data_IF_925123345405
#
_entry.id   IF_925123345405
#
_cell.length_a   1.000
_cell.length_b   1.000
_cell.length_c   1.000
_cell.angle_alpha   90.00
_cell.angle_beta   90.00
_cell.angle_gamma   90.00
#
_symmetry.space_group_name_H-M   'P 1'
#
loop_
_entity.id
_entity.type
_entity.pdbx_description
1 polymer ?
#
# COMPACT_ATOMS: atom_id res chain seq x y z
N UNK A 1 -16.63 6.82 43.88
CA UNK A 1 -17.00 6.09 43.08
C UNK A 1 -16.51 5.23 41.73
N UNK A 2 -15.90 4.21 42.13
CA UNK A 2 -15.13 3.13 40.77
C UNK A 2 -15.77 2.50 40.47
N UNK A 3 -16.35 3.10 39.09
CA UNK A 3 -17.25 2.45 38.19
C UNK A 3 -15.78 1.27 37.42
N UNK A 4 -16.33 -0.02 38.00
CA UNK A 4 -15.36 -1.28 36.73
C UNK A 4 -16.03 -0.25 35.77
N UNK A 5 -15.03 -0.18 34.80
CA UNK A 5 -15.10 -0.21 33.01
C UNK A 5 -15.49 -1.82 32.81
N UNK A 6 -17.20 -1.91 32.13
CA UNK A 6 -17.58 -2.75 31.20
C UNK A 6 -16.52 -2.86 30.60
N UNK A 7 -15.63 -4.59 30.28
CA UNK A 7 -15.22 -5.07 29.52
C UNK A 7 -16.13 -6.26 28.96
N UNK A 8 -16.30 -5.93 27.36
CA UNK A 8 -17.55 -6.62 26.47
C UNK A 8 -16.57 -7.70 25.38
N UNK A 9 -17.11 -8.79 26.04
CA UNK A 9 -16.19 -9.88 25.81
C UNK A 9 -17.31 -11.01 24.97
N UNK A 10 -17.66 -10.53 23.95
CA UNK A 10 -19.02 -11.73 23.10
C UNK A 10 -18.47 -11.62 21.21
N UNK A 11 -19.30 -12.72 20.88
CA UNK A 11 -19.24 -12.58 19.36
C UNK A 11 -20.07 -11.48 18.84
N UNK A 12 -19.89 -11.54 17.78
CA UNK A 12 -20.79 -10.10 16.89
C UNK A 12 -22.12 -11.38 16.17
N UNK A 13 -22.88 -10.70 15.89
CA UNK A 13 -24.60 -11.11 15.29
C UNK A 13 -23.93 -10.95 14.08
N UNK A 14 -24.63 -11.83 13.46
CA UNK A 14 -24.90 -12.09 11.52
C UNK A 14 -25.27 -10.16 11.00
N UNK A 15 -26.37 -9.67 12.55
CA UNK A 15 -26.75 -8.75 11.73
C UNK A 15 -25.88 -7.69 11.87
N UNK A 16 -24.97 -7.02 13.30
CA UNK A 16 -23.63 -6.77 12.78
C UNK A 16 -22.54 -6.73 12.47
N UNK A 17 -22.15 -8.22 12.42
CA UNK A 17 -21.48 -8.44 11.03
C UNK A 17 -22.08 -7.88 9.73
N UNK A 18 -23.48 -7.91 9.56
CA UNK A 18 -23.94 -7.65 7.64
C UNK A 18 -23.35 -6.09 7.67
N UNK A 19 -23.96 -5.51 8.96
CA UNK A 19 -23.91 -3.51 9.43
C UNK A 19 -22.39 -3.32 8.91
N UNK A 20 -20.94 -3.88 9.66
CA UNK A 20 -19.86 -3.77 9.20
C UNK A 20 -19.55 -4.29 7.36
N UNK A 21 -19.94 -4.60 7.15
CA UNK A 21 -19.75 -4.99 5.60
C UNK A 21 -20.14 -3.79 5.14
N UNK A 22 -21.79 -3.58 5.19
CA UNK A 22 -22.13 -2.47 4.46
C UNK A 22 -21.64 -0.78 4.66
N UNK A 23 -20.93 -0.99 5.78
CA UNK A 23 -19.91 0.25 6.18
C UNK A 23 -18.82 0.20 5.06
N UNK A 24 -18.22 -1.02 5.33
CA UNK A 24 -16.50 -0.98 4.78
C UNK A 24 -16.89 -0.81 3.07
N UNK A 25 -18.32 -1.50 2.36
CA UNK A 25 -18.49 -1.37 1.15
C UNK A 25 -18.20 -0.21 0.36
N UNK A 26 -19.45 0.96 1.15
CA UNK A 26 -19.58 2.01 0.82
C UNK A 26 -18.50 3.44 1.46
N UNK A 27 -17.57 2.34 1.63
CA UNK A 27 -16.63 3.44 2.04
C UNK A 27 -15.89 3.88 0.30
N UNK A 28 -15.70 5.42 0.37
CA UNK A 28 -15.42 5.84 -1.51
C UNK A 28 -13.66 5.68 -1.10
N UNK A 29 -13.17 6.01 -0.21
CA UNK A 29 -11.69 6.49 0.18
C UNK A 29 -10.95 5.91 1.17
N UNK A 30 -9.34 5.50 0.33
CA UNK A 30 -9.12 4.89 1.59
C UNK A 30 -8.85 5.17 2.40
N UNK A 31 -8.68 6.77 3.01
CA UNK A 31 -8.62 7.21 4.20
C UNK A 31 -9.24 7.11 5.35
N UNK A 32 -10.39 6.91 4.56
CA UNK A 32 -11.85 6.83 5.39
C UNK A 32 -12.15 5.32 5.94
N UNK A 33 -11.02 4.29 5.21
CA UNK A 33 -11.48 3.16 5.15
C UNK A 33 -11.46 2.36 6.62
N UNK A 34 -10.03 2.53 7.09
CA UNK A 34 -9.70 1.62 8.59
C UNK A 34 -10.43 2.49 9.83
N UNK A 35 -10.96 3.99 10.04
CA UNK A 35 -12.08 4.62 10.41
C UNK A 35 -13.12 4.40 10.52
N UNK A 36 -13.61 3.94 9.45
CA UNK A 36 -15.07 3.76 8.83
C UNK A 36 -15.47 1.62 9.26
N UNK A 37 -14.14 1.13 9.06
CA UNK A 37 -14.33 -0.08 9.33
C UNK A 37 -13.90 -0.33 11.00
N UNK A 38 -13.42 0.24 12.24
CA UNK A 38 -13.24 0.79 13.79
C UNK A 38 -14.58 1.12 14.06
N UNK A 39 -15.26 1.93 13.72
CA UNK A 39 -16.22 2.91 13.76
C UNK A 39 -17.31 1.86 14.13
N UNK A 40 -17.47 1.61 12.94
CA UNK A 40 -18.93 0.47 12.73
C UNK A 40 -18.34 -1.21 13.69
N UNK A 41 -17.60 -1.57 13.47
CA UNK A 41 -17.58 -2.71 14.85
C UNK A 41 -17.29 -1.99 15.96
N UNK A 42 -16.85 -0.76 16.51
CA UNK A 42 -17.11 -0.66 18.13
C UNK A 42 -18.36 0.10 18.09
N UNK A 43 -19.37 0.61 16.90
CA UNK A 43 -20.58 0.80 17.49
C UNK A 43 -21.50 -0.34 17.60
N UNK A 44 -21.18 -1.61 16.82
CA UNK A 44 -22.00 -3.11 16.88
C UNK A 44 -21.35 -3.26 18.01
N UNK A 45 -20.14 -3.63 19.14
CA UNK A 45 -19.76 -3.78 20.23
C UNK A 45 -20.81 -3.48 21.13
N UNK A 46 -20.91 -1.71 21.33
CA UNK A 46 -21.41 -1.16 22.23
C UNK A 46 -21.70 0.25 21.47
N UNK A 47 -22.92 0.20 21.51
CA UNK A 47 -23.91 1.88 20.33
C UNK A 47 -23.89 2.46 21.44
N UNK A 48 -23.42 2.84 22.36
CA UNK A 48 -23.07 4.08 23.48
C UNK A 48 -21.11 4.45 23.46
N UNK A 49 -20.45 3.52 22.68
CA UNK A 49 -19.46 3.64 22.60
C UNK A 49 -18.85 4.65 20.94
N UNK A 50 -20.33 4.42 20.19
CA UNK A 50 -20.23 5.38 19.09
C UNK A 50 -20.20 6.95 19.43
N UNK A 51 -20.09 7.35 20.67
CA UNK A 51 -19.97 8.52 21.08
C UNK A 51 -19.14 9.31 21.61
N UNK A 52 -18.21 8.47 21.84
CA UNK A 52 -16.72 8.29 22.42
C UNK A 52 -15.49 9.11 21.47
N UNK A 53 -14.78 9.78 21.88
CA UNK A 53 -13.73 10.29 21.60
C UNK A 53 -12.73 9.69 20.65
N UNK A 54 -13.27 8.03 20.33
CA UNK A 54 -12.36 6.92 19.58
C UNK A 54 -13.09 6.80 18.59
N UNK A 55 -13.59 7.54 17.50
CA UNK A 55 -13.94 7.36 16.36
C UNK A 55 -13.42 8.59 15.46
N UNK A 56 -12.48 9.58 16.54
CA UNK A 56 -11.78 10.37 15.78
C UNK A 56 -10.24 10.28 15.04
N UNK A 57 -9.68 9.99 14.09
CA UNK A 57 -8.58 9.12 13.44
C UNK A 57 -7.08 9.78 13.49
N UNK A 58 -8.03 11.09 14.01
CA UNK A 58 -6.79 12.41 13.94
C UNK A 58 -6.01 12.40 15.48
N UNK A 59 -6.35 11.44 16.17
CA UNK A 59 -5.31 11.04 17.45
C UNK A 59 -4.01 10.41 17.29
N UNK A 60 -3.43 10.79 17.97
CA UNK A 60 -1.92 10.23 17.90
C UNK A 60 -1.99 9.40 19.00
N UNK A 61 -2.47 8.89 19.91
CA UNK A 61 -2.78 8.14 20.98
C UNK A 61 -3.67 7.18 20.45
N UNK A 62 -3.12 5.43 21.06
CA UNK A 62 -3.79 4.46 20.69
C UNK A 62 -5.12 4.80 21.46
N UNK A 63 -6.40 4.13 21.21
CA UNK A 63 -7.53 3.95 21.56
C UNK A 63 -7.49 3.74 23.33
N UNK A 64 -7.51 4.50 24.26
CA UNK A 64 -7.12 3.72 25.75
C UNK A 64 -8.46 2.85 26.07
N UNK A 65 -8.93 1.67 24.89
CA UNK A 65 -10.06 0.90 25.42
C UNK A 65 -10.15 -0.12 24.58
N UNK A 66 -9.02 -0.32 23.91
CA UNK A 66 -8.60 -1.66 22.55
C UNK A 66 -8.63 -2.89 23.73
N UNK A 67 -8.28 -3.24 25.08
CA UNK A 67 -8.28 -4.08 25.50
C UNK A 67 -9.59 -4.72 26.81
N UNK A 68 -10.36 -3.62 26.76
CA UNK A 68 -11.90 -3.72 26.91
C UNK A 68 -12.91 -4.55 26.35
N UNK A 69 -12.33 -4.77 24.64
CA UNK A 69 -13.22 -5.27 23.60
C UNK A 69 -12.44 -6.29 23.18
N UNK A 70 -13.18 -7.47 23.00
CA UNK A 70 -12.75 -8.98 22.58
C UNK A 70 -13.63 -9.33 21.54
N UNK A 71 -13.05 -10.20 20.69
CA UNK A 71 -14.19 -10.66 19.62
C UNK A 71 -13.71 -12.27 19.42
N UNK A 72 -14.57 -13.30 19.14
CA UNK A 72 -13.72 -14.08 18.22
C UNK A 72 -12.86 -14.14 17.72
N UNK A 73 -11.69 -15.32 17.02
CA UNK A 73 -10.86 -14.96 15.79
C UNK A 73 -11.24 -15.17 15.31
N UNK A 74 -12.20 -15.54 14.45
CA UNK A 74 -12.86 -16.61 13.36
C UNK A 74 -13.29 -14.81 13.06
N UNK A 75 -14.46 -14.05 13.67
CA UNK A 75 -14.98 -12.77 13.59
C UNK A 75 -13.86 -11.56 13.24
N UNK A 76 -12.86 -11.81 14.13
CA UNK A 76 -11.84 -10.98 13.72
C UNK A 76 -10.91 -10.63 12.11
N UNK A 77 -10.73 -12.19 11.78
CA UNK A 77 -9.98 -12.50 10.81
C UNK A 77 -11.19 -11.94 9.63
N UNK A 78 -12.06 -12.21 9.70
CA UNK A 78 -13.30 -11.94 8.86
C UNK A 78 -13.62 -10.56 8.34
N UNK A 79 -13.37 -9.46 9.46
CA UNK A 79 -13.66 -8.20 9.86
C UNK A 79 -12.30 -7.75 8.82
N UNK A 80 -11.22 -8.13 8.95
CA UNK A 80 -9.79 -8.03 8.40
C UNK A 80 -9.86 -7.98 6.68
N UNK A 81 -10.67 -9.51 6.66
CA UNK A 81 -10.07 -9.91 5.25
C UNK A 81 -11.31 -8.69 4.39
N UNK A 82 -12.35 -8.71 4.49
CA UNK A 82 -13.58 -7.45 4.28
C UNK A 82 -12.71 -6.01 4.20
N UNK A 83 -12.24 -5.74 4.81
CA UNK A 83 -11.59 -4.05 5.09
C UNK A 83 -10.34 -4.41 4.16
N UNK A 84 -9.88 -5.35 3.58
CA UNK A 84 -8.61 -5.64 2.56
C UNK A 84 -8.84 -5.96 1.50
N UNK A 85 -9.71 -6.40 1.10
CA UNK A 85 -10.53 -6.64 -0.11
C UNK A 85 -11.17 -5.27 -0.51
N UNK A 86 -11.75 -4.61 0.15
CA UNK A 86 -11.71 -3.14 0.22
C UNK A 86 -10.82 -2.36 0.02
N UNK A 87 -10.00 -2.15 0.73
CA UNK A 87 -8.65 -1.89 0.72
C UNK A 87 -7.76 -2.00 -0.88
N UNK A 88 -7.85 -3.02 -1.30
CA UNK A 88 -7.43 -3.82 -2.39
C UNK A 88 -7.72 -2.80 -4.02
N UNK A 89 -9.10 -2.49 -3.64
CA UNK A 89 -9.96 -2.07 -4.86
C UNK A 89 -9.30 -0.12 -5.09
N UNK A 90 -8.38 0.09 -3.96
CA UNK A 90 -7.87 1.11 -3.77
C UNK A 90 -6.10 0.70 -4.16
N UNK A 91 -5.73 -0.43 -4.57
CA UNK A 91 -4.45 -0.90 -4.04
C UNK A 91 -3.57 -0.54 -2.65
N UNK A 92 -5.05 -0.23 -1.44
CA UNK A 92 -4.08 0.08 -0.04
C UNK A 92 -3.67 -1.30 0.89
N UNK A 93 -3.83 -2.40 -0.07
CA UNK A 93 -4.13 -3.31 0.87
C UNK A 93 -3.10 -3.27 2.23
N UNK A 94 -1.67 -3.20 2.12
CA UNK A 94 -0.32 -3.32 3.07
C UNK A 94 -0.48 -2.00 4.24
N UNK A 95 -0.93 -1.24 3.40
CA UNK A 95 -1.29 0.32 4.40
C UNK A 95 -2.17 0.04 5.04
N UNK A 96 -3.36 -0.73 4.70
CA UNK A 96 -4.99 -0.82 5.14
C UNK A 96 -4.63 -1.80 6.39
N UNK A 97 -3.56 -2.76 6.24
CA UNK A 97 -3.40 -3.77 6.60
C UNK A 97 -2.46 -3.27 8.51
N UNK A 98 -1.40 -2.42 8.26
CA UNK A 98 -0.74 -2.06 9.81
C UNK A 98 -1.68 -1.22 10.62
N UNK A 99 -2.70 -0.63 9.39
CA UNK A 99 -3.47 0.63 10.28
C UNK A 99 -4.84 -0.12 10.75
N UNK A 100 -5.07 -1.15 10.53
CA UNK A 100 -5.83 -1.77 10.96
C UNK A 100 -5.38 -2.75 12.31
N UNK A 101 -4.42 -3.02 12.29
CA UNK A 101 -3.89 -3.73 13.41
C UNK A 101 -3.91 -3.21 14.22
N UNK A 102 -3.76 -1.98 14.17
CA UNK A 102 -3.89 -0.71 15.60
C UNK A 102 -5.31 -0.23 16.42
N UNK A 103 -6.25 -0.98 15.43
CA UNK A 103 -7.25 -0.35 15.84
C UNK A 103 -8.61 -1.07 15.93
N UNK A 104 -8.07 -2.19 15.66
CA UNK A 104 -9.13 -3.91 15.55
C UNK A 104 -8.78 -4.32 17.01
N UNK A 105 -10.59 -4.37 17.75
CA UNK A 105 -10.59 -5.07 19.19
C UNK A 105 -9.25 -6.23 19.71
N UNK A 106 -8.91 -6.70 20.77
CA UNK A 106 -8.38 -8.34 21.02
C UNK A 106 -9.30 -8.95 20.69
N UNK A 107 -8.45 -10.60 20.53
CA UNK A 107 -9.03 -11.76 19.77
C UNK A 107 -9.32 -12.88 21.00
N UNK A 108 -10.10 -13.76 20.74
CA UNK A 108 -9.95 -14.76 22.05
C UNK A 108 -10.41 -16.25 21.31
N UNK A 109 -10.08 -17.09 21.04
CA UNK A 109 -10.09 -18.50 20.64
C UNK A 109 -11.41 -18.94 20.87
N UNK A 110 -12.63 -18.95 19.97
CA UNK A 110 -13.82 -19.60 20.22
C UNK A 110 -14.68 -20.40 18.83
N UNK A 111 -14.19 -21.96 19.17
CA UNK A 111 -14.58 -22.94 18.05
C UNK A 111 -16.29 -23.09 17.32
N UNK A 112 -16.67 -22.75 18.69
CA UNK A 112 -18.22 -22.72 18.15
C UNK A 112 -18.93 -21.60 17.53
N UNK A 113 -18.16 -20.66 17.02
CA UNK A 113 -18.52 -19.17 16.37
C UNK A 113 -18.27 -19.71 15.26
N UNK A 114 -18.77 -19.84 14.23
CA UNK A 114 -18.67 -19.50 13.05
C UNK A 114 -18.79 -18.63 11.88
N UNK A 115 -18.10 -18.32 11.24
CA UNK A 115 -18.46 -16.80 10.09
C UNK A 115 -18.95 -17.91 8.76
N UNK A 116 -20.06 -17.47 8.50
CA UNK A 116 -20.69 -17.83 7.34
C UNK A 116 -19.56 -17.28 6.31
N UNK A 117 -19.29 -18.33 5.25
CA UNK A 117 -18.35 -17.53 3.84
C UNK A 117 -18.74 -16.93 3.18
N UNK A 118 -18.48 -15.55 2.73
CA UNK A 118 -18.54 -14.30 2.12
C UNK A 118 -18.29 -14.38 0.76
N UNK A 119 -18.91 -14.37 0.07
CA UNK A 119 -18.41 -14.19 -1.16
C UNK A 119 -17.29 -12.91 -1.68
N UNK A 120 -15.89 -13.17 -1.53
CA UNK A 120 -14.89 -11.96 -1.98
C UNK A 120 -15.10 -11.23 -3.31
N UNK A 121 -16.08 -9.97 -2.66
CA UNK A 121 -16.33 -9.17 -3.86
C UNK A 121 -14.95 -8.05 -4.28
N UNK A 122 -14.90 -8.72 -5.37
CA UNK A 122 -13.95 -8.02 -6.75
C UNK A 122 -14.34 -6.55 -6.05
N UNK A 123 -13.56 -5.74 -5.96
CA UNK A 123 -13.58 -3.98 -6.29
C UNK A 123 -13.16 -3.22 -7.02
N UNK A 124 -11.95 -4.01 -7.65
CA UNK A 124 -11.27 -3.80 -8.03
C UNK A 124 -12.13 -2.88 -9.77
N UNK A 125 -11.82 -1.52 -10.31
CA UNK A 125 -11.98 -0.89 -10.99
C UNK A 125 -12.33 -2.51 -12.66
N UNK A 126 -13.15 -2.09 -13.55
CA UNK A 126 -13.00 -2.93 -14.82
C UNK A 126 -11.62 -2.20 -15.75
N UNK A 127 -11.43 -1.16 -15.11
CA UNK A 127 -10.43 -0.37 -16.21
C UNK A 127 -9.78 0.22 -15.27
N UNK A 128 -8.21 0.52 -15.37
CA UNK A 128 -7.12 0.85 -14.85
C UNK A 128 -6.57 2.10 -15.53
N UNK A 129 -6.90 3.34 -15.57
CA UNK A 129 -6.50 4.41 -16.06
C UNK A 129 -4.95 4.91 -15.65
N UNK A 130 -3.50 4.79 -16.60
CA UNK A 130 -2.47 5.14 -16.46
C UNK A 130 -2.33 6.58 -17.22
N UNK A 131 -2.28 7.72 -16.46
CA UNK A 131 -1.79 9.11 -17.38
C UNK A 131 -0.09 9.14 -17.07
N UNK A 132 0.17 9.38 -18.47
CA UNK A 132 1.67 9.59 -17.96
C UNK A 132 2.14 10.85 -18.86
N UNK A 133 2.79 11.59 -17.96
CA UNK A 133 2.27 13.61 -18.41
C UNK A 133 4.07 12.65 -19.76
N UNK A 134 4.09 13.92 -20.22
CA UNK A 134 5.16 14.14 -21.26
C UNK A 134 6.58 13.66 -20.62
N UNK A 135 6.77 14.30 -19.72
CA UNK A 135 8.54 14.53 -18.90
C UNK A 135 8.68 13.20 -18.23
N UNK A 136 7.68 12.59 -17.66
CA UNK A 136 7.64 11.03 -17.71
C UNK A 136 7.93 10.24 -19.08
N UNK A 137 7.23 10.56 -20.10
CA UNK A 137 7.37 9.73 -20.87
C UNK A 137 8.98 9.57 -21.69
N UNK A 138 9.49 11.01 -21.54
CA UNK A 138 11.17 11.12 -21.74
C UNK A 138 11.94 10.45 -20.39
N UNK A 139 11.36 10.17 -19.34
CA UNK A 139 12.11 9.72 -18.37
C UNK A 139 12.56 7.93 -18.80
N UNK A 140 11.01 7.52 -19.35
CA UNK A 140 11.06 6.59 -19.46
C UNK A 140 11.87 5.99 -20.50
N UNK A 141 11.96 6.79 -21.44
CA UNK A 141 13.15 6.92 -22.55
C UNK A 141 14.13 6.92 -22.32
N UNK A 142 14.20 8.06 -21.61
CA UNK A 142 15.81 8.42 -20.97
C UNK A 142 16.33 6.79 -20.51
N UNK A 143 15.83 6.00 -19.62
CA UNK A 143 16.37 5.00 -18.71
C UNK A 143 16.58 3.72 -20.07
N UNK A 144 15.23 3.89 -20.80
CA UNK A 144 15.87 2.29 -22.31
C UNK A 144 17.04 2.74 -22.85
N UNK A 145 17.30 4.21 -23.07
CA UNK A 145 18.71 4.41 -23.84
C UNK A 145 19.81 4.28 -22.87
N UNK A 146 19.77 4.62 -21.46
CA UNK A 146 20.62 4.06 -20.25
C UNK A 146 21.06 2.83 -20.62
N UNK A 147 20.17 2.03 -20.96
CA UNK A 147 20.30 0.37 -21.14
C UNK A 147 20.84 -0.06 -22.15
N UNK A 148 20.38 0.41 -23.35
CA UNK A 148 21.18 0.37 -24.63
C UNK A 148 22.84 0.76 -24.42
N UNK A 149 23.23 2.01 -23.89
CA UNK A 149 24.29 2.27 -23.72
C UNK A 149 25.11 1.27 -22.93
N UNK A 150 24.79 1.21 -21.90
CA UNK A 150 25.09 -0.07 -21.26
C UNK A 150 25.82 -1.60 -21.97
N UNK A 151 24.76 -1.69 -23.00
CA UNK A 151 24.77 -3.00 -23.95
C UNK A 151 25.98 -2.48 -24.58
N UNK A 152 26.17 -1.34 -25.30
CA UNK A 152 26.75 -0.91 -26.40
C UNK A 152 28.60 -0.97 -25.66
N UNK A 153 28.81 -0.56 -24.53
CA UNK A 153 30.34 -0.43 -23.75
C UNK A 153 30.68 -1.97 -23.10
N UNK A 154 29.50 -2.58 -22.56
CA UNK A 154 30.21 -3.79 -21.60
C UNK A 154 29.52 -5.00 -22.48
N UNK A 155 29.04 -4.61 -23.48
CA UNK A 155 28.27 -5.78 -23.97
C UNK A 155 27.12 -6.26 -23.83
N UNK A 156 26.14 -6.99 -24.98
CA UNK A 156 25.02 -7.65 -24.51
C UNK A 156 24.64 -8.55 -23.35
N UNK A 157 24.57 -8.60 -22.48
CA UNK A 157 24.25 -9.73 -21.17
C UNK A 157 25.50 -9.55 -20.64
N UNK A 158 26.06 -8.66 -20.45
CA UNK A 158 26.83 -8.65 -19.33
C UNK A 158 25.84 -8.43 -17.98
N UNK A 159 27.29 -8.64 -16.80
CA UNK A 159 26.38 -8.24 -15.25
C UNK A 159 25.54 -6.69 -15.61
N UNK A 160 26.34 -5.64 -15.70
CA UNK A 160 25.93 -4.76 -15.69
C UNK A 160 24.85 -4.34 -16.79
N UNK A 161 24.39 -4.70 -18.02
CA UNK A 161 23.43 -4.66 -18.92
C UNK A 161 22.45 -5.25 -18.05
N UNK A 162 22.44 -6.29 -17.80
CA UNK A 162 21.08 -7.55 -17.34
C UNK A 162 21.13 -6.77 -16.12
N UNK A 163 21.47 -6.42 -15.16
CA UNK A 163 21.21 -5.70 -14.12
C UNK A 163 20.08 -4.47 -13.99
N UNK A 164 20.46 -3.48 -14.88
CA UNK A 164 20.25 -2.25 -15.20
C UNK A 164 18.78 -2.72 -16.17
N UNK A 165 18.67 -3.60 -16.97
CA UNK A 165 17.07 -4.28 -18.08
C UNK A 165 16.74 -4.69 -16.89
N UNK A 166 16.96 -5.50 -15.93
CA UNK A 166 15.93 -6.16 -15.00
C UNK A 166 15.49 -5.43 -13.83
N UNK A 167 16.44 -4.47 -13.51
CA UNK A 167 15.99 -3.38 -12.71
C UNK A 167 14.60 -2.34 -13.14
N UNK A 168 14.60 -1.94 -14.67
CA UNK A 168 14.20 -1.61 -15.37
C UNK A 168 13.11 -1.96 -15.78
N UNK A 169 12.63 -3.41 -16.48
CA UNK A 169 11.64 -4.27 -16.73
C UNK A 169 10.92 -4.55 -15.18
N UNK A 170 11.59 -4.71 -13.96
CA UNK A 170 10.72 -4.62 -12.79
C UNK A 170 10.31 -3.36 -12.37
N UNK A 171 10.76 -2.18 -12.67
CA UNK A 171 10.19 -0.83 -12.35
C UNK A 171 8.97 -0.55 -13.62
N UNK A 172 9.20 -1.07 -14.46
CA UNK A 172 8.20 -0.94 -15.90
C UNK A 172 6.64 -1.41 -15.35
N UNK A 173 7.58 -3.21 -15.02
CA UNK A 173 5.94 -4.26 -14.92
C UNK A 173 5.33 -3.82 -13.60
N UNK A 174 6.16 -3.02 -12.41
CA UNK A 174 5.55 -2.25 -11.50
C UNK A 174 4.32 -1.58 -12.02
N UNK A 175 4.52 -0.67 -12.75
CA UNK A 175 3.28 0.45 -13.47
C UNK A 175 2.27 -0.28 -14.08
N UNK A 176 1.74 -1.65 -14.51
CA UNK A 176 1.41 -1.90 -14.99
C UNK A 176 0.52 -3.53 -13.88
N UNK A 177 1.31 -4.05 -13.29
CA UNK A 177 0.97 -4.61 -12.21
C UNK A 177 0.62 -4.13 -10.66
N UNK A 178 0.71 -3.20 -10.77
CA UNK A 178 -0.17 -1.97 -9.78
C UNK A 178 -1.41 -2.46 -9.60
N UNK A 179 -1.68 -2.90 -8.71
CA UNK A 179 -3.42 -2.89 -8.15
C UNK A 179 -3.82 -1.82 -7.78
N UNK A 180 -3.59 -0.76 -7.61
CA UNK A 180 -3.90 0.78 -6.91
C UNK A 180 -5.07 1.05 -8.06
N UNK A 181 -6.00 1.23 -7.24
CA UNK A 181 -6.88 2.48 -7.93
C UNK A 181 -7.48 2.47 -9.43
N UNK A 182 -8.52 3.30 -9.51
CA UNK A 182 -8.94 3.39 -10.97
C UNK A 182 -7.99 4.47 -12.02
N UNK A 183 -7.31 5.60 -11.16
CA UNK A 183 -6.64 6.42 -11.74
C UNK A 183 -5.34 6.59 -11.35
N UNK A 184 -4.17 6.87 -12.32
CA UNK A 184 -3.16 6.80 -11.57
C UNK A 184 -2.09 7.11 -12.85
N UNK A 185 -1.38 8.18 -12.05
CA UNK A 185 -1.01 9.34 -12.70
C UNK A 185 0.84 9.09 -12.26
N UNK A 186 1.49 9.55 -13.71
CA UNK A 186 2.86 9.15 -13.60
C UNK A 186 3.60 10.37 -14.11
N UNK A 187 4.49 10.69 -13.71
CA UNK A 187 5.09 11.77 -13.51
C UNK A 187 6.64 11.72 -13.24
N UNK A 188 7.33 12.65 -13.85
CA UNK A 188 9.20 12.71 -13.78
C UNK A 188 9.05 13.27 -12.04
N UNK A 189 10.04 12.25 -11.58
CA UNK A 189 10.81 12.91 -9.76
C UNK A 189 12.27 13.46 -10.44
N UNK A 190 12.87 12.50 -11.34
CA UNK A 190 14.25 12.86 -11.96
C UNK A 190 14.43 12.43 -13.03
N UNK A 191 15.80 12.58 -13.75
CA UNK A 191 16.27 12.26 -15.07
C UNK A 191 15.90 10.53 -14.91
N UNK A 192 16.17 9.37 -13.83
CA UNK A 192 16.09 8.52 -14.02
C UNK A 192 15.03 7.84 -13.11
N UNK A 193 14.00 8.93 -12.84
CA UNK A 193 12.91 8.40 -11.32
C UNK A 193 11.84 9.05 -11.69
N UNK A 194 10.65 8.01 -11.54
CA UNK A 194 9.24 8.59 -11.62
C UNK A 194 8.31 8.67 -10.17
N UNK A 195 7.42 9.54 -10.35
CA UNK A 195 6.87 9.33 -9.23
C UNK A 195 5.17 8.56 -9.61
N UNK A 196 4.78 8.42 -9.09
CA UNK A 196 3.37 7.26 -9.20
C UNK A 196 2.66 7.51 -8.21
N UNK A 197 1.26 8.03 -8.37
CA UNK A 197 0.18 9.10 -7.51
C UNK A 197 -1.32 8.27 -7.94
N UNK A 198 -1.32 7.60 -7.24
CA UNK A 198 -2.88 7.22 -7.76
C UNK A 198 -3.87 7.81 -7.20
N UNK A 199 -4.89 8.47 -7.56
CA UNK A 199 -5.20 9.71 -7.24
C UNK A 199 -6.90 9.52 -6.35
N UNK A 200 -6.96 7.85 -6.43
CA UNK A 200 -8.27 7.51 -5.97
C UNK A 200 -7.36 7.16 -4.27
N UNK A 201 -6.17 7.16 -4.22
CA UNK A 201 -5.65 6.93 -2.50
C UNK A 201 -5.06 7.83 -2.41
N UNK A 202 -4.23 8.93 -2.67
CA UNK A 202 -3.45 9.76 -2.44
C UNK A 202 -1.91 9.04 -2.21
N UNK A 203 -1.61 7.48 -2.59
CA UNK A 203 -0.52 7.02 -2.52
C UNK A 203 0.59 7.63 -3.57
N UNK A 204 1.63 7.94 -3.05
CA UNK A 204 2.91 8.26 -3.65
C UNK A 204 4.08 7.20 -3.66
N UNK A 205 4.19 6.45 -5.26
CA UNK A 205 5.09 5.61 -5.01
C UNK A 205 6.29 6.33 -6.00
N UNK A 206 7.41 6.19 -5.34
CA UNK A 206 8.73 6.38 -6.13
C UNK A 206 9.52 5.04 -6.86
N UNK A 207 9.35 5.25 -8.28
CA UNK A 207 10.25 4.31 -9.27
C UNK A 207 11.16 4.86 -9.22
N UNK A 208 12.47 4.05 -8.58
CA UNK A 208 13.82 4.71 -8.91
C UNK A 208 14.15 3.75 -10.16
N UNK A 209 14.89 3.97 -10.86
CA UNK A 209 15.96 3.41 -11.55
C UNK A 209 17.09 3.67 -11.05
N UNK A 210 17.77 1.85 -10.47
CA UNK A 210 18.99 2.27 -10.26
C UNK A 210 20.30 2.46 -11.50
N UNK A 211 20.73 3.57 -11.70
CA UNK A 211 21.87 3.40 -13.00
C UNK A 211 22.94 2.57 -12.12
N UNK A 212 23.23 2.03 -13.18
CA UNK A 212 24.77 1.09 -13.22
C UNK A 212 25.52 2.58 -12.90
N UNK A 213 26.63 3.09 -12.20
CA UNK A 213 27.55 3.81 -12.54
C UNK A 213 28.36 3.70 -13.94
N UNK A 214 28.01 3.97 -15.06
CA UNK A 214 28.45 3.82 -16.44
C UNK A 214 30.08 3.95 -16.15
N UNK A 215 30.60 3.29 -17.79
CA UNK A 215 32.40 3.67 -16.92
C UNK A 215 32.95 5.05 -16.62
N UNK A 216 33.87 5.03 -15.32
CA UNK A 216 34.00 6.23 -15.40
C UNK A 216 34.77 6.59 -16.80
N UNK A 217 34.72 8.13 -16.79
CA UNK A 217 35.49 8.68 -18.23
C UNK A 217 37.38 8.67 -17.18
N UNK A 218 37.62 8.53 -18.46
CA UNK A 218 39.27 7.53 -18.65
C UNK A 218 39.59 9.34 -18.13
N UNK A 219 40.61 9.31 -17.39
CA UNK A 219 41.44 10.68 -16.89
C UNK A 219 41.58 11.14 -17.80
N UNK A 220 41.60 12.69 -18.34
CA UNK A 220 41.93 13.03 -19.41
C UNK A 220 43.13 12.95 -19.89
N UNK A 221 44.52 12.76 -20.66
CA UNK A 221 45.37 12.14 -20.53
C UNK A 221 45.92 14.20 -20.42
N UNK A 222 46.48 14.08 -19.31
CA UNK A 222 47.13 15.55 -18.55
C UNK A 222 48.35 15.72 -20.20
N UNK A 223 48.01 16.27 -21.10
CA UNK A 223 48.89 17.08 -22.49
C UNK A 223 50.22 17.34 -21.40
N UNK A 224 51.39 16.60 -20.93
CA UNK A 224 52.71 16.93 -20.32
C UNK A 224 53.27 16.10 -19.28
N UNK A 225 52.99 14.92 -18.76
CA UNK A 225 53.37 14.12 -18.28
C UNK A 225 54.05 12.71 -18.57
N UNK A 226 55.46 12.95 -19.67
CA UNK A 226 55.77 11.68 -19.32
C UNK A 226 56.36 11.50 -18.37
N UNK A 227 56.25 10.62 -17.33
CA UNK A 227 56.64 10.08 -16.26
C UNK A 227 57.25 8.32 -16.77
N UNK A 228 58.56 8.44 -17.59
CA UNK A 228 59.59 7.44 -17.57
C UNK A 228 59.06 6.79 -16.51
N UNK A 229 59.32 5.43 -15.91
CA UNK A 229 60.44 4.80 -15.01
C UNK A 229 59.97 3.12 -14.76
N UNK A 230 60.61 2.26 -15.61
CA UNK A 230 60.39 0.60 -15.02
C UNK A 230 59.65 -0.02 -15.34
#
# INVERSE_FOLDING_TARGET
>A
MTGTAERVHRALTDVEMAAITAAVDAVGSVKDLVPATARALYTALAPWAASTPEADPGRTDPPPQRSRFAIPETQWLAIAEICLARAEAFGAGVHAALELHRVMPARYPDPEVTVAPRPRRDHRPPVHDLTVTREAADTIGAASRHCERLASYFGHGSPEHTEAVRSWQCGLSQLFAMSFGACTRIERADELSLTVTSETTGFVHGLHFRPHPGPRPAPVPQPGRWESVF
#
